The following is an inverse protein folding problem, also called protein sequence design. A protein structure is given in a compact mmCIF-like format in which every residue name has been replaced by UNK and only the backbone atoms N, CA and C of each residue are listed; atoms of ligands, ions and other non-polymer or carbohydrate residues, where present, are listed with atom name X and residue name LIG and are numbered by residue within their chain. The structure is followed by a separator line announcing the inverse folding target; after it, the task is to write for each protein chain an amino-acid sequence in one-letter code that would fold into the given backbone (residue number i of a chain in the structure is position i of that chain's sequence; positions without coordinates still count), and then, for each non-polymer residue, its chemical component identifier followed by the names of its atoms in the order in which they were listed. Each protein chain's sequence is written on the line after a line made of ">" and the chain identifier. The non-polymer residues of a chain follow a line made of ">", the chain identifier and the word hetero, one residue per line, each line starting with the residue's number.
data_IF_907405898559
#
_entry.id   IF_907405898559
#
_cell.length_a   1.000
_cell.length_b   1.000
_cell.length_c   1.000
_cell.angle_alpha   90.00
_cell.angle_beta   90.00
_cell.angle_gamma   90.00
#
_symmetry.space_group_name_H-M   'P 1'
#
loop_
_entity.id
_entity.type
_entity.pdbx_description
1 polymer ?
#
# COMPACT_ATOMS: atom_id res chain seq x y z
N UNK A 1 43.61 -30.99 8.79
CA UNK A 1 42.26 -31.13 8.60
C UNK A 1 41.92 -29.64 8.76
N UNK A 2 41.86 -28.70 8.04
CA UNK A 2 41.29 -27.46 7.42
C UNK A 2 39.63 -27.09 7.27
N UNK A 3 38.81 -26.54 7.68
CA UNK A 3 37.79 -26.29 7.78
C UNK A 3 38.00 -25.50 6.10
N UNK A 4 36.74 -25.70 4.88
CA UNK A 4 36.48 -24.63 3.98
C UNK A 4 35.75 -23.42 4.12
N UNK A 5 36.03 -22.36 3.51
CA UNK A 5 35.44 -21.10 3.43
C UNK A 5 33.93 -21.09 3.84
N UNK A 6 33.16 -20.19 4.21
CA UNK A 6 32.03 -19.87 4.26
C UNK A 6 31.42 -19.93 2.96
N UNK A 7 30.28 -20.64 2.75
CA UNK A 7 29.49 -20.08 1.67
C UNK A 7 28.47 -18.87 1.99
N UNK A 8 28.11 -18.24 0.90
CA UNK A 8 27.59 -17.31 0.74
C UNK A 8 26.42 -17.24 1.53
N UNK A 9 25.40 -16.04 2.37
CA UNK A 9 24.79 -16.18 3.42
C UNK A 9 23.10 -16.87 2.86
N UNK A 10 22.84 -17.48 2.61
CA UNK A 10 21.59 -17.82 2.18
C UNK A 10 20.49 -16.53 2.05
N UNK A 11 20.57 -15.40 3.39
CA UNK A 11 19.45 -14.65 2.78
C UNK A 11 20.59 -13.39 3.00
N UNK A 12 20.62 -12.21 2.51
CA UNK A 12 21.13 -10.69 2.32
C UNK A 12 20.43 -9.91 3.52
N UNK A 13 19.36 -10.11 3.93
CA UNK A 13 18.52 -9.89 5.22
C UNK A 13 17.66 -10.67 6.21
N UNK A 14 17.63 -10.46 7.28
CA UNK A 14 16.43 -11.25 8.44
C UNK A 14 17.68 -12.71 8.29
N UNK A 15 17.47 -13.34 9.47
CA UNK A 15 18.57 -14.24 9.70
C UNK A 15 18.52 -15.76 8.83
N UNK A 16 19.66 -15.41 8.17
CA UNK A 16 20.05 -16.40 7.38
C UNK A 16 20.99 -17.69 7.94
N UNK A 17 21.43 -18.32 6.98
CA UNK A 17 22.43 -19.49 7.33
C UNK A 17 23.11 -19.98 6.18
N UNK A 18 24.68 -20.01 6.51
CA UNK A 18 25.38 -20.49 5.86
C UNK A 18 26.62 -22.08 6.21
N UNK A 19 26.70 -22.05 5.06
CA UNK A 19 27.52 -23.42 5.63
C UNK A 19 29.00 -23.74 5.20
N UNK A 20 29.51 -24.53 5.96
CA UNK A 20 30.94 -24.78 5.52
C UNK A 20 31.59 -26.10 5.41
N UNK A 21 32.58 -26.94 4.78
CA UNK A 21 32.59 -28.33 4.74
C UNK A 21 34.62 -28.46 5.12
N UNK A 22 34.33 -29.30 5.81
CA UNK A 22 35.78 -29.74 6.23
C UNK A 22 36.03 -31.20 5.39
N UNK A 23 37.02 -31.12 4.45
CA UNK A 23 36.66 -32.49 3.27
C UNK A 23 38.62 -32.51 3.33
N UNK A 24 38.65 -33.40 2.80
CA UNK A 24 40.05 -33.96 2.35
C UNK A 24 40.39 -33.94 0.97
N UNK A 25 39.52 -33.13 -0.42
CA UNK A 25 39.28 -32.89 -1.26
C UNK A 25 38.47 -31.65 -1.68
N UNK A 26 38.53 -30.74 -2.41
CA UNK A 26 37.61 -29.83 -3.01
C UNK A 26 36.65 -30.26 -4.08
N UNK A 27 35.55 -30.47 -4.53
CA UNK A 27 35.45 -30.57 -5.77
C UNK A 27 35.74 -30.15 -6.75
N UNK A 28 36.80 -30.79 -7.85
CA UNK A 28 37.18 -29.90 -9.28
C UNK A 28 36.17 -29.03 -9.52
N UNK A 29 36.78 -27.91 -10.68
CA UNK A 29 35.43 -26.68 -11.42
C UNK A 29 34.43 -28.09 -11.76
N UNK A 30 34.10 -29.10 -11.68
CA UNK A 30 32.28 -29.41 -12.11
C UNK A 30 32.11 -30.79 -11.55
N UNK A 31 32.65 -30.66 -10.87
CA UNK A 31 31.89 -31.88 -9.23
C UNK A 31 30.86 -31.42 -8.37
N UNK A 32 30.11 -32.09 -8.28
CA UNK A 32 29.20 -32.17 -7.05
C UNK A 32 29.65 -33.10 -6.24
N UNK A 33 29.12 -32.86 -4.70
CA UNK A 33 29.52 -33.07 -3.13
C UNK A 33 28.74 -34.37 -3.64
N UNK A 34 29.40 -35.65 -2.82
CA UNK A 34 28.61 -37.34 -2.61
C UNK A 34 28.31 -37.13 -1.27
N UNK A 35 26.66 -37.39 -1.64
CA UNK A 35 25.87 -37.05 -0.52
C UNK A 35 26.19 -37.69 1.15
N UNK A 36 27.07 -39.02 0.85
CA UNK A 36 27.76 -39.44 2.94
C UNK A 36 28.79 -38.51 3.11
N UNK A 37 29.47 -37.68 2.84
CA UNK A 37 30.15 -36.59 3.20
C UNK A 37 29.55 -35.24 3.96
N UNK A 38 28.46 -35.74 4.07
CA UNK A 38 27.54 -34.17 4.46
C UNK A 38 27.17 -34.08 6.31
N UNK A 39 27.21 -35.55 6.51
CA UNK A 39 26.77 -35.85 8.01
C UNK A 39 28.10 -34.94 9.21
N UNK A 40 28.96 -35.62 8.78
CA UNK A 40 30.16 -35.21 10.21
C UNK A 40 30.75 -33.50 9.36
N UNK A 41 31.07 -33.64 8.14
CA UNK A 41 31.75 -32.59 7.50
C UNK A 41 31.63 -30.96 7.29
N UNK A 42 29.83 -31.30 7.76
CA UNK A 42 29.15 -29.96 7.58
C UNK A 42 28.80 -29.06 8.59
N UNK A 43 29.53 -27.79 8.85
CA UNK A 43 29.06 -26.66 9.82
C UNK A 43 28.22 -25.98 9.87
N UNK A 44 26.93 -25.32 9.83
CA UNK A 44 26.01 -24.28 10.15
C UNK A 44 26.37 -23.58 10.65
N UNK A 45 26.13 -22.46 10.36
CA UNK A 45 25.92 -20.93 11.10
C UNK A 45 24.96 -19.86 10.60
N UNK A 46 24.14 -19.19 11.65
CA UNK A 46 23.80 -18.20 11.35
C UNK A 46 24.27 -17.03 10.85
N UNK A 47 23.99 -16.35 9.83
CA UNK A 47 24.72 -14.82 9.13
C UNK A 47 23.42 -13.91 9.05
N UNK A 48 23.80 -12.92 8.55
CA UNK A 48 22.59 -11.72 8.25
C UNK A 48 21.95 -11.41 9.05
N UNK A 49 22.12 -11.00 10.26
CA UNK A 49 21.04 -11.00 11.78
C UNK A 49 19.87 -9.22 11.47
N UNK A 50 20.75 -8.43 10.17
CA UNK A 50 20.27 -7.23 9.82
C UNK A 50 18.44 -7.15 9.23
N UNK A 51 17.69 -6.86 10.61
CA UNK A 51 16.31 -7.01 9.91
C UNK A 51 16.12 -6.51 8.15
N UNK A 52 15.43 -6.97 7.61
CA UNK A 52 14.38 -6.93 6.07
C UNK A 52 13.88 -5.82 6.13
N UNK A 53 14.31 -4.66 5.18
CA UNK A 53 13.13 -3.62 5.04
C UNK A 53 11.91 -4.34 4.87
N UNK A 54 10.93 -3.32 5.16
CA UNK A 54 9.58 -3.88 4.74
C UNK A 54 8.72 -2.50 4.71
N UNK A 55 8.30 -2.19 3.17
CA UNK A 55 7.51 -1.21 2.78
C UNK A 55 6.53 -1.44 3.33
N UNK A 56 6.10 -0.01 3.66
CA UNK A 56 4.17 0.16 4.14
C UNK A 56 3.64 -0.70 2.93
N UNK A 57 2.47 -1.12 3.57
CA UNK A 57 1.05 -1.52 2.52
C UNK A 57 -0.10 -1.00 2.81
N UNK A 58 -0.83 -0.58 2.13
CA UNK A 58 -2.49 -0.04 2.26
C UNK A 58 -3.08 -1.25 2.54
N UNK A 59 -3.79 -0.84 3.73
CA UNK A 59 -5.21 -2.14 3.84
C UNK A 59 -6.23 -1.60 2.40
N UNK A 60 -6.72 -2.79 2.71
CA UNK A 60 -8.17 -2.52 1.56
C UNK A 60 -8.98 -1.43 2.41
N UNK A 61 -9.63 -0.31 0.99
CA UNK A 61 -10.39 0.76 1.54
C UNK A 61 -11.38 0.18 2.85
N UNK A 62 -11.62 1.20 3.10
CA UNK A 62 -13.17 0.77 4.24
C UNK A 62 -14.38 0.80 2.98
N UNK A 63 -15.92 0.36 2.98
CA UNK A 63 -17.08 0.72 2.89
C UNK A 63 -17.17 2.28 2.70
N UNK A 64 -17.55 2.61 1.61
CA UNK A 64 -17.92 4.01 1.37
C UNK A 64 -19.13 4.32 2.38
N UNK A 65 -18.96 4.95 2.88
CA UNK A 65 -19.74 6.07 3.82
C UNK A 65 -21.46 6.16 3.75
N UNK A 66 -22.20 6.49 4.16
CA UNK A 66 -23.55 7.06 4.01
C UNK A 66 -23.47 8.47 3.31
N UNK A 67 -24.00 9.03 2.79
CA UNK A 67 -24.29 10.23 1.97
C UNK A 67 -24.35 11.42 2.99
N UNK A 68 -23.88 11.93 3.37
CA UNK A 68 -24.23 13.20 4.04
C UNK A 68 -25.48 13.92 3.96
N UNK A 69 -25.53 14.15 2.97
CA UNK A 69 -27.03 15.04 2.51
C UNK A 69 -27.58 13.69 1.62
N UNK A 70 -28.82 13.94 1.69
CA UNK A 70 -30.12 13.04 0.74
C UNK A 70 -30.35 13.47 -0.65
N UNK A 71 -29.91 14.89 -0.66
CA UNK A 71 -30.22 15.68 -1.75
C UNK A 71 -29.23 16.57 -2.01
N UNK A 72 -29.07 17.79 -2.78
CA UNK A 72 -28.46 19.13 -2.84
C UNK A 72 -27.00 18.84 -2.39
N UNK A 73 -26.18 17.79 -3.35
CA UNK A 73 -24.92 17.56 -3.51
C UNK A 73 -24.16 17.35 -2.10
N UNK A 74 -24.29 15.89 -1.74
CA UNK A 74 -23.69 15.27 -0.45
C UNK A 74 -22.24 15.05 -0.79
N UNK A 75 -21.41 14.06 0.52
CA UNK A 75 -20.33 13.37 0.58
C UNK A 75 -20.00 12.10 0.95
N UNK A 76 -19.66 11.07 0.31
CA UNK A 76 -19.35 10.13 0.81
C UNK A 76 -17.75 10.04 0.87
N UNK A 77 -17.39 9.49 2.30
CA UNK A 77 -15.71 9.30 2.62
C UNK A 77 -15.68 7.60 2.67
N UNK A 78 -14.57 7.42 2.50
CA UNK A 78 -13.65 5.69 2.89
C UNK A 78 -12.61 6.17 3.13
N UNK A 79 -11.64 5.44 4.20
CA UNK A 79 -10.74 5.67 4.64
C UNK A 79 -9.88 4.03 4.44
N UNK A 80 -8.54 4.37 4.79
CA UNK A 80 -7.44 3.02 4.43
C UNK A 80 -6.48 3.55 5.21
N UNK A 81 -5.64 2.58 6.41
CA UNK A 81 -4.49 2.29 7.05
C UNK A 81 -3.33 1.73 6.29
N UNK A 82 -2.44 2.19 6.52
CA UNK A 82 -0.81 1.91 6.48
C UNK A 82 -0.43 1.05 7.54
N UNK A 83 -0.98 -0.05 7.29
CA UNK A 83 -0.86 -1.06 8.34
C UNK A 83 -1.03 -2.56 7.28
N UNK A 84 -0.78 -2.70 6.20
CA UNK A 84 -0.94 -4.09 5.26
C UNK A 84 0.08 -4.31 4.73
N UNK A 85 1.54 -4.97 5.12
CA UNK A 85 2.14 -4.66 6.08
C UNK A 85 2.33 -3.03 6.93
N UNK A 86 2.77 -3.02 8.38
CA UNK A 86 2.87 -1.52 8.88
C UNK A 86 5.32 -1.34 8.02
N UNK A 87 5.51 -0.31 7.55
CA UNK A 87 6.81 -0.15 7.15
C UNK A 87 7.80 -0.25 8.32
N UNK A 88 8.70 -1.24 8.13
CA UNK A 88 9.34 -1.56 9.16
C UNK A 88 11.00 -1.30 8.73
N UNK A 89 11.93 -1.17 9.47
CA UNK A 89 13.67 -1.39 8.96
C UNK A 89 13.67 -0.35 7.93
N UNK A 90 13.34 0.65 8.26
CA UNK A 90 13.72 1.74 7.10
C UNK A 90 13.03 1.59 5.73
N UNK A 91 11.25 1.07 5.74
CA UNK A 91 10.93 0.61 4.95
C UNK A 91 9.92 2.31 4.64
N UNK A 92 9.72 2.05 2.91
CA UNK A 92 8.84 3.73 2.60
C UNK A 92 7.60 3.23 2.79
N UNK A 93 7.22 4.59 3.18
CA UNK A 93 5.42 4.99 4.07
C UNK A 93 5.06 4.51 2.65
N UNK A 94 3.61 4.21 2.90
CA UNK A 94 3.12 4.47 1.47
C UNK A 94 1.92 5.63 1.16
N UNK A 95 2.65 5.49 0.07
CA UNK A 95 2.12 6.53 -1.24
C UNK A 95 0.97 6.56 -1.46
N UNK A 96 0.77 8.24 -1.72
CA UNK A 96 -0.86 8.22 -1.76
C UNK A 96 -1.79 8.59 -0.05
N UNK A 97 -2.94 8.81 -0.77
CA UNK A 97 -3.95 9.68 0.07
C UNK A 97 -4.57 8.97 0.79
N UNK A 98 -4.79 8.79 2.21
CA UNK A 98 -5.54 7.79 3.93
C UNK A 98 -6.87 8.13 3.39
N UNK A 99 -7.36 9.10 3.01
CA UNK A 99 -8.67 9.52 2.89
C UNK A 99 -9.70 9.67 1.72
N UNK A 100 -10.35 8.99 1.13
CA UNK A 100 -11.28 9.54 -0.09
C UNK A 100 -12.49 10.29 0.19
N UNK A 101 -12.77 11.17 -0.77
CA UNK A 101 -14.17 11.95 -0.96
C UNK A 101 -14.83 11.15 -2.44
N UNK A 102 -15.80 11.07 -2.17
CA UNK A 102 -16.40 11.42 -3.78
C UNK A 102 -17.97 12.18 -3.49
N UNK A 103 -18.07 12.73 -4.42
CA UNK A 103 -19.90 13.42 -4.23
C UNK A 103 -20.95 11.99 -4.36
N UNK A 104 -22.17 12.65 -3.84
CA UNK A 104 -22.79 12.07 -3.88
C UNK A 104 -24.83 12.75 -3.91
N UNK A 105 -25.60 12.11 -4.57
CA UNK A 105 -26.85 12.65 -3.84
C UNK A 105 -27.05 14.17 -4.51
N UNK A 106 -26.22 14.26 -5.74
CA UNK A 106 -26.54 15.93 -6.33
C UNK A 106 -27.49 16.31 -6.87
N UNK A 107 -28.39 15.20 -7.29
CA UNK A 107 -30.19 16.03 -7.64
C UNK A 107 -30.76 16.91 -7.02
N UNK A 108 -31.29 17.81 -7.14
CA UNK A 108 -32.15 18.78 -6.66
C UNK A 108 -32.91 18.06 -5.31
N UNK A 109 -33.48 19.01 -4.37
CA UNK A 109 -34.24 18.75 -3.08
C UNK A 109 -35.54 19.09 -3.71
N UNK A 110 -36.45 18.48 -4.27
CA UNK A 110 -37.62 18.37 -4.99
C UNK A 110 -38.25 19.78 -5.47
N UNK A 111 -39.28 20.37 -5.19
CA UNK A 111 -39.41 21.68 -5.62
C UNK A 111 -38.63 22.86 -5.49
N UNK A 112 -37.99 22.53 -4.07
CA UNK A 112 -37.04 23.59 -3.45
C UNK A 112 -35.77 23.97 -4.34
N UNK A 113 -35.69 22.98 -5.50
CA UNK A 113 -34.38 22.94 -6.26
C UNK A 113 -32.94 22.74 -5.53
N UNK A 114 -32.00 23.81 -5.82
CA UNK A 114 -30.21 23.58 -4.83
C UNK A 114 -30.62 24.24 -3.68
N UNK A 115 -29.66 23.50 -3.01
CA UNK A 115 -29.69 24.06 -1.62
C UNK A 115 -28.63 25.71 -1.54
N UNK A 116 -29.20 26.67 -0.93
CA UNK A 116 -28.86 28.25 -0.97
C UNK A 116 -27.46 28.06 -1.11
N UNK A 117 -26.71 28.84 -2.08
CA UNK A 117 -25.41 28.90 -2.50
C UNK A 117 -25.17 27.85 -3.53
N UNK A 118 -25.73 26.85 -4.02
CA UNK A 118 -25.28 25.43 -5.05
C UNK A 118 -26.70 26.46 -6.31
N UNK A 119 -25.94 25.77 -7.66
CA UNK A 119 -26.20 26.25 -8.52
C UNK A 119 -26.30 24.62 -9.42
N UNK A 120 -27.53 24.63 -10.31
CA UNK A 120 -27.88 23.22 -11.33
C UNK A 120 -26.95 23.35 -12.49
N UNK A 121 -26.01 22.52 -12.13
CA UNK A 121 -25.22 22.27 -13.63
C UNK A 121 -24.92 21.27 -14.24
N UNK A 122 -24.13 20.99 -15.30
CA UNK A 122 -24.68 19.57 -16.02
C UNK A 122 -23.71 18.54 -15.49
N UNK A 123 -22.73 19.33 -14.42
CA UNK A 123 -21.60 18.11 -14.28
C UNK A 123 -21.33 18.78 -12.53
N UNK A 124 -22.08 17.97 -11.17
CA UNK A 124 -22.22 18.35 -10.52
C UNK A 124 -21.63 17.04 -9.21
N UNK A 125 -21.08 15.91 -10.10
CA UNK A 125 -20.17 15.17 -9.61
C UNK A 125 -19.04 14.79 -9.94
N UNK A 126 -18.36 16.44 -10.69
CA UNK A 126 -17.37 16.35 -10.72
C UNK A 126 -15.92 17.15 -9.50
N UNK A 127 -15.21 16.64 -9.40
CA UNK A 127 -13.93 17.14 -8.18
C UNK A 127 -13.20 18.24 -8.60
N UNK A 128 -13.00 19.57 -7.88
CA UNK A 128 -13.56 19.28 -6.46
C UNK A 128 -14.46 19.83 -5.90
N UNK A 129 -15.54 19.74 -4.69
CA UNK A 129 -16.92 20.33 -5.19
C UNK A 129 -16.59 21.15 -3.90
N UNK A 130 -15.22 21.46 -2.81
CA UNK A 130 -14.81 22.14 -1.76
C UNK A 130 -13.81 22.22 -1.81
N UNK A 131 -13.36 23.40 -0.78
CA UNK A 131 -12.26 24.01 -0.80
C UNK A 131 -11.45 22.60 0.25
N UNK A 132 -12.02 22.16 0.88
CA UNK A 132 -11.81 20.75 1.88
C UNK A 132 -11.51 19.29 1.03
N UNK A 133 -11.56 19.33 -0.57
CA UNK A 133 -11.17 18.64 -1.10
C UNK A 133 -9.70 18.80 -1.25
N UNK A 134 -9.19 20.19 -1.69
CA UNK A 134 -8.28 20.17 -1.78
C UNK A 134 -7.21 19.93 -1.05
N UNK A 135 -7.48 19.52 0.63
CA UNK A 135 -6.31 19.31 1.36
C UNK A 135 -5.64 18.13 1.29
N UNK A 136 -4.57 18.47 1.51
CA UNK A 136 -3.51 17.03 1.49
C UNK A 136 -4.01 16.21 2.65
N UNK A 137 -4.10 15.10 2.42
CA UNK A 137 -4.30 13.65 3.42
C UNK A 137 -5.72 12.97 2.57
N UNK A 138 -6.20 14.10 1.69
CA UNK A 138 -7.75 13.66 0.79
C UNK A 138 -7.47 13.75 -0.98
N UNK A 139 -8.29 12.61 -1.12
CA UNK A 139 -8.66 12.10 -2.71
C UNK A 139 -10.25 12.26 -2.84
N UNK A 140 -10.13 13.49 -3.87
CA UNK A 140 -11.43 13.77 -4.18
C UNK A 140 -11.39 12.67 -5.45
N UNK A 141 -12.41 11.57 -5.56
CA UNK A 141 -12.88 11.34 -6.82
C UNK A 141 -14.35 11.75 -7.34
N UNK A 142 -14.18 12.18 -8.41
CA UNK A 142 -15.03 12.27 -9.47
C UNK A 142 -16.01 11.13 -9.84
N UNK A 143 -17.30 11.00 -9.90
CA UNK A 143 -17.62 9.57 -11.19
C UNK A 143 -17.19 9.76 -12.42
N UNK A 144 -17.32 9.08 -12.90
CA UNK A 144 -16.57 8.96 -15.02
C UNK A 144 -17.66 9.21 -15.38
N UNK A 145 -18.67 9.13 -15.21
CA UNK A 145 -20.37 9.50 -15.89
C UNK A 145 -20.50 10.72 -14.86
N UNK A 146 -20.53 11.92 -16.10
CA UNK A 146 -21.08 13.14 -15.80
C UNK A 146 -22.42 13.39 -15.35
N UNK A 147 -23.05 13.82 -13.95
CA UNK A 147 -24.55 13.72 -13.53
C UNK A 147 -24.65 14.91 -13.38
N UNK A 148 -25.82 15.93 -14.34
CA UNK A 148 -26.69 17.13 -13.70
C UNK A 148 -26.71 17.07 -12.11
N UNK A 149 -27.00 18.21 -11.58
CA UNK A 149 -27.61 18.26 -9.97
C UNK A 149 -26.97 19.72 -9.62
N UNK A 150 -27.11 19.96 -8.67
CA UNK A 150 -26.66 20.71 -7.45
C UNK A 150 -24.89 20.88 -7.00
N UNK A 151 -24.56 21.73 -7.54
CA UNK A 151 -23.17 21.57 -7.30
C UNK A 151 -22.73 23.28 -6.84
N UNK A 152 -21.70 23.79 -5.86
CA UNK A 152 -21.53 25.32 -5.73
C UNK A 152 -21.02 25.58 -7.01
N UNK A 153 -21.23 26.76 -6.91
CA UNK A 153 -20.50 27.50 -8.64
C UNK A 153 -19.00 28.09 -8.11
N UNK A 154 -18.36 28.06 -9.17
CA UNK A 154 -16.61 28.07 -9.40
C UNK A 154 -16.67 29.33 -8.58
N UNK A 155 -16.33 29.51 -7.14
CA UNK A 155 -15.32 30.98 -6.54
C UNK A 155 -14.07 30.62 -7.51
#
# INVERSE_FOLDING_TARGET
>A
MEWGEWAACSRSCGVGQQQRLRTFLTPGVNGSWCDDILGGNLENRFCNIKACRVDGGWSRWSPWSRCDKRCGGGRSIRTRSCFSPPPKNGGRKCEGEKNQVKPCNTKPCDEKGCPAGQEVVPCANECPQRCSDLQQGIQCQGNTECQPGCRCPKG
#
